data_IF_029841172264
#
_entry.id   IF_029841172264
#
_cell.length_a   1.000
_cell.length_b   1.000
_cell.length_c   1.000
_cell.angle_alpha   90.00
_cell.angle_beta   90.00
_cell.angle_gamma   90.00
#
_symmetry.space_group_name_H-M   'P 1'
#
loop_
_entity.id
_entity.type
_entity.pdbx_description
1 polymer ?
#
# COMPACT_ATOMS: atom_id res chain seq x y z
N UNK A 1 -59.04 40.89 11.82
CA UNK A 1 -57.75 40.57 11.46
C UNK A 1 -57.33 38.97 11.39
N UNK A 2 -57.76 38.57 10.46
CA UNK A 2 -57.90 36.66 10.33
C UNK A 2 -56.14 36.68 10.57
N UNK A 3 -55.87 35.90 11.24
CA UNK A 3 -54.39 35.20 11.05
C UNK A 3 -54.47 34.38 10.23
N UNK A 4 -53.73 34.49 9.30
CA UNK A 4 -52.73 33.79 7.89
C UNK A 4 -52.65 32.51 8.68
N UNK A 5 -52.56 30.77 9.00
CA UNK A 5 -51.61 29.97 8.95
C UNK A 5 -50.81 29.93 8.48
N UNK A 6 -49.25 30.71 8.31
CA UNK A 6 -48.39 30.29 7.59
C UNK A 6 -47.86 29.06 7.71
N UNK A 7 -48.57 28.12 7.00
CA UNK A 7 -47.61 26.59 7.47
C UNK A 7 -46.61 26.32 6.86
N UNK A 8 -45.87 26.28 7.89
CA UNK A 8 -43.75 26.21 7.10
C UNK A 8 -43.47 24.58 6.67
N UNK A 9 -43.39 24.18 5.83
CA UNK A 9 -42.75 22.62 5.59
C UNK A 9 -41.56 22.28 5.86
N UNK A 10 -41.04 21.40 7.05
CA UNK A 10 -39.71 20.54 7.15
C UNK A 10 -39.93 19.26 6.79
N UNK A 11 -38.99 19.36 5.98
CA UNK A 11 -38.32 18.03 5.84
C UNK A 11 -38.10 17.16 6.77
N UNK A 12 -38.45 16.07 7.05
CA UNK A 12 -38.05 14.74 7.48
C UNK A 12 -37.29 13.36 7.64
N UNK A 13 -36.66 13.33 8.36
CA UNK A 13 -35.73 12.11 7.70
C UNK A 13 -36.08 10.98 8.66
N UNK A 14 -36.60 9.79 7.84
CA UNK A 14 -36.99 8.42 9.03
C UNK A 14 -35.55 8.05 9.05
N UNK A 15 -35.78 6.91 9.97
CA UNK A 15 -34.70 6.01 10.16
C UNK A 15 -34.85 4.76 10.67
N UNK A 16 -33.88 3.48 10.72
CA UNK A 16 -34.96 2.57 10.48
C UNK A 16 -33.62 1.77 11.01
N UNK A 17 -33.01 0.04 11.60
CA UNK A 17 -32.90 -0.78 11.48
C UNK A 17 -32.92 -2.05 10.78
N UNK A 18 -32.66 -1.98 9.31
CA UNK A 18 -32.63 -3.37 8.91
C UNK A 18 -31.92 -4.28 8.57
N UNK A 19 -32.69 -5.58 8.98
CA UNK A 19 -31.87 -6.88 9.04
C UNK A 19 -31.45 -7.54 7.65
N UNK A 20 -30.36 -7.84 7.40
CA UNK A 20 -29.64 -7.93 5.68
C UNK A 20 -30.30 -9.64 5.65
N UNK A 21 -30.99 -9.92 3.94
CA UNK A 21 -31.75 -10.72 4.20
C UNK A 21 -32.99 -11.23 5.02
N UNK A 22 -33.66 -10.69 5.69
CA UNK A 22 -34.97 -10.54 5.84
C UNK A 22 -36.05 -8.80 5.63
N UNK A 23 -37.26 -9.75 5.55
CA UNK A 23 -38.24 -8.23 5.66
C UNK A 23 -38.46 -7.53 6.64
N UNK A 24 -37.92 -7.46 7.76
CA UNK A 24 -37.75 -7.27 9.13
C UNK A 24 -37.16 -5.81 9.32
N UNK A 25 -37.99 -4.67 9.88
CA UNK A 25 -37.13 -3.19 9.58
C UNK A 25 -37.52 -3.19 11.60
N UNK A 26 -36.70 -2.99 12.11
CA UNK A 26 -36.88 -2.38 13.76
C UNK A 26 -36.44 -1.04 13.96
N UNK A 27 -36.93 -0.34 15.14
CA UNK A 27 -36.78 0.59 15.36
C UNK A 27 -37.24 1.83 14.62
N UNK A 28 -38.15 1.50 13.59
CA UNK A 28 -38.71 2.32 12.18
C UNK A 28 -39.25 3.86 13.32
N UNK A 29 -38.61 5.06 12.86
CA UNK A 29 -38.93 6.14 13.66
C UNK A 29 -38.63 7.52 12.82
N UNK A 30 -38.96 8.71 13.08
CA UNK A 30 -38.28 9.84 12.55
C UNK A 30 -37.30 9.63 13.24
N UNK A 31 -36.29 10.72 12.89
CA UNK A 31 -35.10 10.49 13.34
C UNK A 31 -34.71 11.45 14.08
N UNK A 32 -34.56 10.96 15.79
CA UNK A 32 -34.31 12.45 16.29
C UNK A 32 -32.71 12.70 16.48
N UNK A 33 -32.76 14.15 16.86
CA UNK A 33 -31.44 15.33 17.12
C UNK A 33 -31.11 15.33 15.62
N UNK A 34 -31.46 15.50 14.29
CA UNK A 34 -31.18 16.34 13.35
C UNK A 34 -30.67 17.26 13.59
N UNK A 35 -29.18 17.82 13.11
CA UNK A 35 -29.07 19.26 12.48
C UNK A 35 -29.59 19.79 11.65
N UNK A 36 -29.98 21.05 12.40
CA UNK A 36 -30.50 21.76 11.55
C UNK A 36 -30.04 23.59 11.50
N UNK A 37 -30.02 23.72 10.54
CA UNK A 37 -29.53 25.34 10.55
C UNK A 37 -30.82 26.13 10.96
N UNK A 38 -30.39 27.03 11.86
CA UNK A 38 -31.82 27.96 11.95
C UNK A 38 -32.08 28.69 11.26
N UNK A 39 -31.44 29.25 9.98
CA UNK A 39 -31.74 29.93 8.57
C UNK A 39 -32.61 28.58 7.86
N UNK A 40 -32.44 28.16 7.56
CA UNK A 40 -33.32 27.06 6.87
C UNK A 40 -33.32 25.67 7.68
N UNK A 41 -34.67 25.78 8.01
CA UNK A 41 -35.50 24.30 8.64
C UNK A 41 -35.38 23.48 7.94
N UNK A 42 -35.88 23.27 6.61
CA UNK A 42 -36.04 22.58 5.44
C UNK A 42 -34.86 22.02 4.77
N UNK A 43 -33.44 22.14 5.37
CA UNK A 43 -32.53 21.52 4.97
C UNK A 43 -32.49 20.68 5.85
N UNK A 44 -32.00 19.10 5.44
CA UNK A 44 -31.75 18.17 5.67
C UNK A 44 -30.36 17.86 5.72
N UNK A 45 -29.83 17.54 7.15
CA UNK A 45 -28.26 16.66 6.76
C UNK A 45 -28.38 15.63 7.62
N UNK A 46 -28.11 14.38 7.28
CA UNK A 46 -28.10 13.25 7.71
C UNK A 46 -26.51 13.05 8.81
N UNK A 47 -26.39 12.21 9.61
CA UNK A 47 -25.65 11.98 10.96
C UNK A 47 -24.36 11.56 10.29
N UNK A 48 -24.19 11.09 9.04
CA UNK A 48 -23.58 10.12 8.19
C UNK A 48 -22.36 11.42 7.50
N UNK A 49 -21.56 11.66 7.25
CA UNK A 49 -21.24 12.42 5.87
C UNK A 49 -20.20 11.24 4.78
N UNK A 50 -20.65 11.16 4.02
CA UNK A 50 -20.10 10.00 3.17
C UNK A 50 -19.49 10.91 1.97
N UNK A 51 -18.20 10.36 1.50
CA UNK A 51 -17.69 10.74 0.04
C UNK A 51 -17.38 9.19 -0.29
N UNK A 52 -17.88 9.19 -1.31
CA UNK A 52 -17.48 8.00 -2.54
C UNK A 52 -16.60 9.15 -4.03
N UNK A 53 -15.67 8.58 -4.15
CA UNK A 53 -15.32 8.47 -5.55
C UNK A 53 -15.48 7.98 -6.56
N UNK A 54 -15.34 8.21 -7.69
CA UNK A 54 -15.52 7.46 -8.85
C UNK A 54 -16.63 5.94 -8.61
N UNK A 55 -18.29 6.27 -8.57
CA UNK A 55 -19.66 5.88 -8.53
C UNK A 55 -19.99 5.55 -9.41
N UNK A 56 -19.10 4.00 -10.18
CA UNK A 56 -19.86 3.80 -11.65
C UNK A 56 -20.69 2.17 -11.22
N UNK A 57 -21.99 2.70 -12.04
CA UNK A 57 -23.05 1.72 -11.40
C UNK A 57 -23.29 0.94 -9.82
N UNK A 58 -22.86 2.30 -9.09
CA UNK A 58 -23.40 2.27 -7.68
C UNK A 58 -21.90 1.28 -6.89
N UNK A 59 -20.90 0.99 -7.65
CA UNK A 59 -19.97 0.21 -6.96
C UNK A 59 -18.87 1.29 -6.88
N UNK A 60 -18.23 1.64 -5.89
CA UNK A 60 -16.84 2.25 -5.83
C UNK A 60 -15.80 0.93 -5.33
N UNK A 61 -14.37 1.23 -6.32
CA UNK A 61 -13.29 0.12 -5.51
C UNK A 61 -12.61 0.93 -4.92
N UNK A 62 -12.01 1.04 -3.69
CA UNK A 62 -11.25 1.22 -2.91
C UNK A 62 -9.68 1.67 -3.62
N UNK A 63 -9.05 2.58 -3.33
CA UNK A 63 -7.87 2.40 -3.94
C UNK A 63 -6.89 1.24 -3.67
N UNK A 64 -7.10 0.27 -2.29
CA UNK A 64 -6.50 -0.03 -1.80
C UNK A 64 -7.05 -1.82 -2.57
N UNK A 65 -8.05 -2.12 -2.62
CA UNK A 65 -8.61 -3.10 -3.79
C UNK A 65 -7.95 -2.90 -5.25
N UNK A 66 -7.82 -1.79 -5.89
CA UNK A 66 -6.75 -2.18 -6.96
C UNK A 66 -5.28 -2.15 -6.57
N UNK A 67 -4.67 -2.16 -5.65
CA UNK A 67 -3.07 -2.31 -5.19
C UNK A 67 -3.55 -3.79 -4.98
N UNK A 68 -4.32 -4.57 -4.26
CA UNK A 68 -4.09 -5.61 -3.63
C UNK A 68 -3.23 -6.79 -4.48
N UNK A 69 -4.05 -6.40 -6.01
CA UNK A 69 -3.34 -7.66 -6.99
C UNK A 69 -1.41 -7.30 -7.15
N UNK A 70 -0.56 -6.25 -7.50
CA UNK A 70 0.47 -5.96 -7.52
C UNK A 70 0.80 -6.21 -6.20
N UNK A 71 0.15 -6.52 -4.69
CA UNK A 71 0.40 -6.84 -3.75
C UNK A 71 1.47 -8.36 -3.26
N UNK A 72 -0.03 -8.87 -3.95
CA UNK A 72 0.05 -9.92 -3.61
C UNK A 72 0.90 -10.87 -4.89
N UNK A 73 1.28 -10.03 -5.92
CA UNK A 73 2.37 -10.64 -7.08
C UNK A 73 3.93 -10.16 -6.46
N UNK A 74 4.02 -9.14 -5.48
CA UNK A 74 4.85 -8.55 -4.61
C UNK A 74 6.00 -10.13 -4.02
N UNK A 75 4.48 -10.17 -2.94
CA UNK A 75 4.56 -11.01 -1.75
C UNK A 75 5.33 -12.47 -2.54
N UNK A 76 4.71 -13.12 -3.84
CA UNK A 76 4.66 -14.33 -4.25
C UNK A 76 6.02 -13.66 -4.54
N UNK A 77 6.59 -12.80 -5.43
CA UNK A 77 8.21 -12.48 -5.94
C UNK A 77 9.02 -13.16 -5.27
N UNK A 78 8.99 -12.42 -3.56
CA UNK A 78 9.69 -12.48 -2.63
C UNK A 78 10.13 -14.09 -1.95
N UNK A 79 8.57 -15.11 -1.65
CA UNK A 79 8.38 -15.89 -1.66
C UNK A 79 9.65 -16.87 -2.59
N UNK A 80 9.33 -16.50 -3.75
CA UNK A 80 10.15 -16.98 -4.79
C UNK A 80 11.57 -16.81 -4.53
N UNK A 81 11.97 -15.36 -4.30
CA UNK A 81 13.40 -15.45 -4.18
C UNK A 81 14.34 -15.87 -2.88
N UNK A 82 13.25 -15.69 -1.65
CA UNK A 82 13.84 -16.84 -0.76
C UNK A 82 13.94 -18.18 -0.86
N UNK A 83 13.09 -18.62 -1.37
CA UNK A 83 13.78 -20.12 -2.20
C UNK A 83 14.43 -20.03 -2.74
N UNK A 84 14.71 -19.63 -4.09
CA UNK A 84 16.25 -19.72 -4.85
C UNK A 84 17.48 -19.39 -3.72
N UNK A 85 17.29 -18.53 -2.77
CA UNK A 85 18.34 -18.30 -1.48
C UNK A 85 18.84 -19.63 -1.41
N UNK A 86 17.59 -20.13 -0.50
CA UNK A 86 17.71 -21.14 0.27
C UNK A 86 18.05 -22.75 0.12
N UNK A 87 17.91 -22.64 -1.99
CA UNK A 87 18.67 -23.53 -2.84
C UNK A 87 19.56 -23.26 -2.78
N UNK A 88 20.32 -22.09 -3.10
CA UNK A 88 21.35 -21.34 -3.96
C UNK A 88 22.57 -22.42 -3.03
N UNK A 89 23.30 -22.93 -3.87
CA UNK A 89 24.42 -24.26 -3.45
C UNK A 89 25.57 -23.08 -4.26
N UNK A 90 27.23 -23.35 -3.35
CA UNK A 90 28.22 -22.80 -4.18
C UNK A 90 28.31 -23.42 -5.52
N UNK A 91 28.81 -22.95 -6.00
CA UNK A 91 29.03 -23.49 -7.59
C UNK A 91 29.61 -24.64 -7.65
N UNK A 92 29.06 -25.12 -8.39
CA UNK A 92 30.18 -26.97 -8.15
C UNK A 92 30.26 -26.78 -9.58
N UNK A 93 31.62 -28.01 -10.18
CA UNK A 93 31.88 -28.55 -11.24
C UNK A 93 31.70 -29.76 -10.77
N UNK A 94 30.82 -30.58 -12.27
CA UNK A 94 30.94 -32.09 -12.27
C UNK A 94 32.26 -32.58 -12.95
N UNK A 95 32.73 -33.71 -12.21
CA UNK A 95 33.73 -34.57 -12.35
C UNK A 95 33.68 -35.67 -13.39
N UNK A 96 34.66 -35.71 -14.26
CA UNK A 96 34.54 -37.21 -14.87
C UNK A 96 35.46 -38.06 -14.30
N UNK A 97 35.32 -39.12 -13.36
CA UNK A 97 36.03 -39.81 -12.70
C UNK A 97 37.15 -40.22 -13.47
N UNK A 98 36.64 -40.87 -14.99
CA UNK A 98 37.55 -41.68 -15.69
C UNK A 98 38.77 -40.96 -16.21
N UNK A 99 38.43 -39.49 -16.59
CA UNK A 99 39.25 -38.69 -16.98
C UNK A 99 40.46 -38.48 -16.13
N UNK A 100 40.37 -38.53 -14.74
CA UNK A 100 41.22 -38.31 -13.73
C UNK A 100 41.76 -38.91 -12.98
N UNK A 101 41.52 -40.54 -13.59
CA UNK A 101 42.16 -41.75 -12.83
C UNK A 101 43.66 -41.32 -13.64
N UNK A 102 44.60 -41.87 -13.06
CA UNK A 102 45.98 -42.22 -13.46
C UNK A 102 46.85 -40.59 -13.59
N UNK A 103 46.07 -39.75 -13.05
CA UNK A 103 46.55 -38.27 -13.30
C UNK A 103 47.98 -38.20 -12.14
N UNK A 104 49.26 -38.64 -12.91
CA UNK A 104 50.25 -38.89 -12.11
C UNK A 104 51.02 -37.62 -11.15
N UNK A 105 51.37 -38.10 -9.76
CA UNK A 105 52.22 -37.40 -8.75
C UNK A 105 53.40 -37.40 -9.37
N UNK A 106 54.00 -36.29 -9.46
CA UNK A 106 55.73 -35.54 -10.07
C UNK A 106 56.57 -37.17 -9.30
N UNK A 107 56.34 -37.71 -7.84
CA UNK A 107 56.26 -38.93 -6.89
C UNK A 107 56.22 -40.25 -7.74
N UNK A 108 55.73 -40.66 -8.31
CA UNK A 108 55.61 -41.57 -9.21
C UNK A 108 54.35 -42.37 -8.64
N UNK A 109 53.51 -41.41 -7.40
CA UNK A 109 51.92 -42.12 -7.56
C UNK A 109 50.79 -41.52 -8.19
N UNK A 110 49.64 -42.09 -7.76
CA UNK A 110 48.44 -41.35 -8.81
C UNK A 110 47.65 -39.80 -7.90
N UNK A 111 47.21 -39.24 -8.49
CA UNK A 111 46.39 -38.28 -7.63
C UNK A 111 44.98 -38.85 -7.46
N UNK A 112 44.17 -38.92 -6.14
CA UNK A 112 42.77 -39.66 -5.98
C UNK A 112 41.86 -38.42 -6.23
N UNK A 113 40.70 -38.76 -6.59
CA UNK A 113 39.55 -38.35 -7.10
C UNK A 113 39.03 -36.81 -5.90
N UNK A 114 39.54 -37.52 -4.91
CA UNK A 114 39.28 -36.66 -3.72
C UNK A 114 40.53 -35.41 -3.36
N UNK A 115 41.86 -35.69 -4.13
CA UNK A 115 42.37 -34.84 -3.98
C UNK A 115 42.70 -33.67 -4.93
N UNK A 116 42.58 -34.33 -6.26
CA UNK A 116 41.75 -33.35 -7.33
C UNK A 116 40.50 -32.67 -7.05
N UNK A 117 39.72 -32.93 -6.29
CA UNK A 117 38.82 -31.55 -5.62
C UNK A 117 39.00 -31.06 -4.73
N UNK A 118 40.06 -31.31 -3.73
CA UNK A 118 40.70 -30.26 -3.03
C UNK A 118 41.92 -29.24 -3.60
N UNK A 119 42.55 -29.69 -4.67
CA UNK A 119 43.25 -28.55 -5.63
C UNK A 119 42.33 -27.84 -6.50
N UNK A 120 41.35 -28.31 -6.84
CA UNK A 120 40.41 -27.16 -7.69
C UNK A 120 39.91 -26.36 -6.97
N UNK A 121 39.33 -26.76 -5.46
CA UNK A 121 38.98 -26.07 -4.49
C UNK A 121 39.67 -24.47 -3.90
N UNK A 122 41.03 -25.07 -3.97
CA UNK A 122 42.03 -24.40 -3.19
C UNK A 122 42.38 -23.28 -4.60
N UNK A 123 42.50 -24.00 -6.06
CA UNK A 123 43.42 -22.98 -6.75
C UNK A 123 42.53 -22.42 -8.39
N UNK A 124 41.23 -23.38 -8.40
CA UNK A 124 40.35 -22.79 -9.64
C UNK A 124 40.72 -23.83 -10.96
N UNK A 125 41.62 -24.84 -10.69
CA UNK A 125 42.50 -25.38 -11.69
C UNK A 125 42.71 -26.65 -11.70
N UNK A 126 41.93 -27.56 -12.71
CA UNK A 126 42.43 -28.56 -12.86
C UNK A 126 43.16 -28.74 -14.51
N UNK A 127 44.58 -29.95 -14.19
CA UNK A 127 44.94 -30.12 -15.05
C UNK A 127 44.35 -32.18 -15.68
N UNK A 128 44.23 -32.14 -16.66
CA UNK A 128 43.48 -33.42 -17.28
C UNK A 128 44.74 -33.78 -18.70
N UNK A 129 44.21 -35.01 -18.96
CA UNK A 129 45.10 -35.60 -20.20
C UNK A 129 43.85 -35.79 -21.25
N UNK A 130 44.45 -34.94 -22.15
CA UNK A 130 42.99 -35.33 -23.02
C UNK A 130 43.42 -36.79 -24.05
N UNK A 131 44.16 -37.12 -24.00
CA UNK A 131 45.05 -38.49 -24.94
C UNK A 131 45.00 -39.31 -24.18
N UNK A 132 44.47 -40.30 -24.81
CA UNK A 132 44.61 -41.90 -23.65
C UNK A 132 45.84 -42.50 -24.46
N UNK A 133 46.49 -43.05 -23.34
CA UNK A 133 47.70 -44.47 -23.54
C UNK A 133 47.60 -44.52 -25.21
N UNK A 134 46.74 -45.26 -25.81
CA UNK A 134 46.24 -45.35 -27.03
C UNK A 134 46.43 -44.25 -27.58
N UNK A 135 46.60 -43.03 -27.97
CA UNK A 135 46.57 -41.94 -28.79
C UNK A 135 44.90 -41.80 -29.30
N UNK A 136 44.14 -41.60 -28.25
CA UNK A 136 42.42 -41.30 -29.21
C UNK A 136 42.14 -40.12 -28.33
N UNK A 137 41.45 -39.27 -28.76
CA UNK A 137 41.07 -38.28 -28.26
C UNK A 137 39.73 -38.40 -27.46
N UNK A 138 39.96 -38.05 -26.09
CA UNK A 138 38.59 -38.50 -25.19
C UNK A 138 37.50 -37.14 -25.77
N UNK A 139 36.78 -37.43 -26.36
CA UNK A 139 35.33 -36.00 -26.69
C UNK A 139 35.12 -35.39 -25.66
N UNK A 140 35.27 -35.87 -24.27
CA UNK A 140 34.26 -35.56 -23.26
C UNK A 140 35.45 -34.33 -22.27
N UNK A 141 34.38 -32.90 -22.17
CA UNK A 141 34.71 -32.26 -21.69
C UNK A 141 35.15 -32.86 -19.95
N UNK A 142 36.16 -32.98 -19.39
CA UNK A 142 36.33 -33.51 -17.84
C UNK A 142 35.59 -32.84 -16.88
N UNK A 143 35.50 -31.46 -16.87
CA UNK A 143 34.91 -30.58 -15.79
C UNK A 143 33.63 -29.94 -16.56
N UNK A 144 32.31 -29.71 -16.28
CA UNK A 144 31.39 -29.38 -16.62
C UNK A 144 30.98 -28.16 -15.06
N UNK A 145 31.35 -26.58 -15.48
CA UNK A 145 30.46 -26.05 -14.53
C UNK A 145 29.18 -26.25 -14.11
N UNK A 146 28.55 -26.36 -13.28
CA UNK A 146 27.14 -26.13 -12.70
C UNK A 146 26.83 -25.38 -12.04
N UNK A 147 26.20 -24.52 -13.13
CA UNK A 147 25.48 -23.26 -12.72
C UNK A 147 24.73 -23.45 -12.16
N UNK A 148 24.63 -22.31 -10.38
CA UNK A 148 24.36 -22.24 -9.30
C UNK A 148 23.29 -21.76 -9.24
N UNK A 149 21.99 -21.66 -10.23
CA UNK A 149 20.66 -21.55 -10.31
C UNK A 149 20.28 -20.01 -9.98
N UNK A 150 21.30 -19.34 -9.43
CA UNK A 150 21.21 -17.91 -8.94
C UNK A 150 21.01 -16.84 -10.09
N UNK A 151 21.72 -16.56 -10.56
CA UNK A 151 22.24 -15.93 -11.53
C UNK A 151 20.89 -15.78 -12.61
N UNK A 152 20.40 -16.10 -13.43
CA UNK A 152 19.41 -16.05 -14.55
C UNK A 152 17.71 -15.39 -13.53
N UNK A 153 17.43 -16.66 -12.89
CA UNK A 153 16.13 -16.47 -12.15
C UNK A 153 15.58 -15.56 -11.19
N UNK A 154 17.30 -15.14 -10.42
CA UNK A 154 17.23 -14.47 -9.60
C UNK A 154 16.60 -13.08 -9.92
N UNK A 155 18.01 -12.09 -10.81
CA UNK A 155 17.53 -10.96 -11.73
C UNK A 155 15.67 -10.92 -12.59
N UNK A 156 15.66 -12.12 -12.98
CA UNK A 156 14.36 -11.86 -13.18
C UNK A 156 12.89 -11.80 -12.35
N UNK A 157 13.21 -12.18 -11.33
CA UNK A 157 12.33 -12.28 -9.70
C UNK A 157 12.69 -10.91 -9.58
N UNK A 158 13.81 -10.48 -9.32
CA UNK A 158 13.73 -8.71 -8.62
C UNK A 158 13.25 -7.70 -9.97
N UNK A 159 13.28 -8.48 -11.11
CA UNK A 159 12.60 -7.57 -11.97
C UNK A 159 11.32 -7.24 -12.08
N UNK A 160 10.71 -8.55 -12.04
CA UNK A 160 8.81 -8.67 -11.28
C UNK A 160 8.34 -8.00 -10.08
N UNK A 161 9.49 -8.19 -8.96
CA UNK A 161 9.57 -7.43 -7.81
C UNK A 161 9.04 -5.35 -7.94
N UNK A 162 10.25 -5.59 -8.88
CA UNK A 162 10.36 -3.86 -8.88
C UNK A 162 9.34 -3.77 -10.00
N UNK A 163 8.80 -4.30 -10.83
CA UNK A 163 7.81 -3.69 -11.71
C UNK A 163 6.45 -3.98 -11.09
N UNK A 164 6.08 -4.38 -10.00
CA UNK A 164 4.99 -4.55 -9.37
C UNK A 164 4.66 -3.54 -8.39
N UNK A 165 6.07 -2.83 -7.77
CA UNK A 165 6.04 -1.86 -6.95
C UNK A 165 5.81 -0.80 -7.66
N UNK A 166 6.52 -0.49 -9.20
CA UNK A 166 6.03 0.67 -9.77
C UNK A 166 4.80 0.31 -10.38
N UNK A 167 3.98 -0.63 -10.41
CA UNK A 167 2.92 -0.62 -10.79
C UNK A 167 1.59 -0.42 -9.71
N UNK A 168 2.07 -0.38 -8.53
CA UNK A 168 1.49 -0.08 -7.01
C UNK A 168 1.65 1.42 -7.27
N UNK A 169 2.51 2.35 -7.32
CA UNK A 169 2.84 3.37 -7.51
C UNK A 169 2.29 4.45 -8.56
N UNK A 170 2.44 3.57 -9.64
CA UNK A 170 1.38 4.38 -10.81
C UNK A 170 -0.03 4.07 -10.73
N UNK A 171 -0.90 3.12 -9.77
CA UNK A 171 -2.35 2.88 -9.27
C UNK A 171 -2.55 3.90 -8.21
N UNK A 172 -1.71 4.09 -7.25
CA UNK A 172 -1.46 5.33 -6.26
C UNK A 172 -1.49 6.59 -6.38
N UNK A 173 -0.64 7.21 -7.30
CA UNK A 173 -0.18 8.08 -7.82
C UNK A 173 0.84 8.72 -6.95
N UNK A 174 1.45 8.05 -6.30
CA UNK A 174 2.21 8.16 -5.35
C UNK A 174 3.97 7.98 -5.86
N UNK A 175 4.49 8.95 -6.19
CA UNK A 175 5.77 8.69 -6.40
C UNK A 175 7.04 8.94 -5.86
N UNK A 176 8.09 8.54 -5.77
CA UNK A 176 9.64 8.13 -4.93
C UNK A 176 9.72 9.58 -4.72
N UNK A 177 9.35 10.85 -5.31
CA UNK A 177 9.30 12.25 -4.25
C UNK A 177 8.50 12.05 -3.22
N UNK A 178 7.71 11.54 -3.01
CA UNK A 178 6.46 11.34 -2.19
C UNK A 178 7.07 10.51 -1.11
N UNK A 179 7.12 9.24 -1.57
CA UNK A 179 7.36 7.84 -0.55
C UNK A 179 8.54 8.26 0.50
N UNK A 180 9.51 9.28 0.43
CA UNK A 180 10.66 9.74 1.45
C UNK A 180 11.62 8.01 0.61
N UNK A 181 11.48 8.12 -0.60
CA UNK A 181 12.58 7.63 -0.86
C UNK A 181 13.61 8.83 -1.38
N UNK A 182 15.24 8.47 -1.14
CA UNK A 182 15.86 9.40 -1.47
C UNK A 182 16.05 9.50 -3.09
N UNK A 183 16.03 10.48 -3.59
CA UNK A 183 16.11 11.15 -5.38
C UNK A 183 17.51 10.59 -5.62
N UNK A 184 18.00 10.04 -6.77
CA UNK A 184 18.76 10.03 -7.10
C UNK A 184 19.68 10.91 -7.52
N UNK A 185 20.83 11.12 -6.89
CA UNK A 185 21.91 12.51 -7.04
C UNK A 185 21.91 13.17 -8.19
N UNK A 186 21.82 12.33 -9.83
CA UNK A 186 21.71 13.02 -10.87
C UNK A 186 20.36 13.63 -11.38
N UNK A 187 19.51 13.59 -10.39
CA UNK A 187 17.88 13.93 -10.70
C UNK A 187 17.95 15.39 -10.43
N UNK A 188 17.84 16.08 -11.67
CA UNK A 188 17.45 17.76 -11.96
C UNK A 188 16.56 18.11 -10.67
N UNK A 189 16.35 19.05 -9.88
CA UNK A 189 15.52 19.47 -9.20
C UNK A 189 14.73 20.33 -9.68
N UNK A 190 14.70 20.56 -11.51
CA UNK A 190 13.58 20.25 -11.81
C UNK A 190 12.59 19.61 -12.06
N UNK A 191 12.70 18.53 -12.55
CA UNK A 191 12.19 16.99 -12.68
C UNK A 191 11.83 16.61 -11.30
N UNK A 192 12.53 16.69 -10.18
CA UNK A 192 11.94 16.32 -9.15
C UNK A 192 10.44 17.63 -8.72
N UNK A 193 10.78 18.86 -9.13
CA UNK A 193 9.38 19.50 -8.47
C UNK A 193 8.59 19.04 -9.62
N UNK A 194 8.30 18.84 -10.69
CA UNK A 194 7.02 18.65 -11.36
C UNK A 194 6.76 17.37 -11.27
N UNK A 195 7.74 16.38 -10.98
CA UNK A 195 7.09 14.94 -10.32
C UNK A 195 6.36 14.95 -9.22
N UNK A 196 6.76 15.50 -8.44
CA UNK A 196 5.86 16.53 -6.86
C UNK A 196 4.81 17.00 -6.83
N UNK A 197 4.77 17.81 -8.06
CA UNK A 197 3.34 18.18 -8.55
C UNK A 197 2.55 17.52 -9.46
N UNK A 198 2.83 16.56 -9.97
CA UNK A 198 1.83 15.84 -11.07
C UNK A 198 1.73 14.46 -10.00
N UNK A 199 2.19 14.07 -8.67
CA UNK A 199 1.93 13.36 -7.81
C UNK A 199 0.96 13.93 -7.22
N UNK A 200 1.14 15.22 -6.46
CA UNK A 200 -0.07 16.21 -6.00
C UNK A 200 -1.45 16.08 -6.91
N UNK A 201 -0.99 16.32 -7.98
CA UNK A 201 -2.05 16.57 -9.12
C UNK A 201 -3.11 14.80 -8.98
N UNK A 202 -2.41 14.08 -8.75
CA UNK A 202 -3.23 12.60 -8.48
C UNK A 202 -3.97 12.20 -7.62
N UNK A 203 -3.25 12.70 -6.65
CA UNK A 203 -4.07 12.88 -5.28
C UNK A 203 -5.07 13.87 -4.66
N UNK A 204 -5.31 14.83 -5.61
CA UNK A 204 -6.30 16.02 -5.36
C UNK A 204 -7.28 15.78 -4.72
N UNK A 205 -7.94 14.49 -5.87
CA UNK A 205 -9.12 14.60 -5.39
C UNK A 205 -9.46 13.90 -4.03
N UNK A 206 -8.52 13.17 -3.32
CA UNK A 206 -8.56 12.76 -1.62
C UNK A 206 -8.22 14.23 -1.11
N UNK A 207 -7.42 14.61 -1.70
CA UNK A 207 -7.26 15.78 -0.46
C UNK A 207 -9.07 16.50 -0.81
N UNK A 208 -9.51 16.90 -1.58
CA UNK A 208 -10.68 17.44 -1.62
C UNK A 208 -11.88 17.12 -1.07
N UNK A 209 -11.24 15.68 -0.92
CA UNK A 209 -12.50 14.86 -0.20
C UNK A 209 -12.57 14.88 1.24
N UNK A 210 -10.97 15.08 1.90
CA UNK A 210 -10.98 14.96 3.08
C UNK A 210 -11.30 16.08 3.31
N UNK A 211 -10.76 17.59 2.83
CA UNK A 211 -11.20 19.08 3.53
C UNK A 211 -12.64 18.83 3.12
N UNK A 212 -13.81 18.38 2.32
CA UNK A 212 -15.01 18.57 2.10
C UNK A 212 -15.35 17.74 3.13
N UNK A 213 -15.23 16.58 3.43
CA UNK A 213 -16.23 16.25 4.89
C UNK A 213 -15.57 16.43 5.74
N UNK A 214 -14.36 17.13 6.48
CA UNK A 214 -13.71 18.01 7.14
C UNK A 214 -15.07 18.97 7.59
N UNK A 215 -14.76 20.23 6.40
CA UNK A 215 -15.40 20.80 6.76
C UNK A 215 -17.28 20.68 6.78
N UNK A 216 -17.71 19.71 5.92
CA UNK A 216 -19.02 19.53 6.82
C UNK A 216 -19.05 18.78 8.00
N UNK A 217 -18.02 17.84 8.49
CA UNK A 217 -18.55 17.43 10.04
C UNK A 217 -18.03 19.10 11.11
N UNK A 218 -17.41 19.71 10.72
CA UNK A 218 -17.57 21.11 11.52
C UNK A 218 -18.46 22.24 11.56
N UNK A 219 -19.22 22.31 10.22
CA UNK A 219 -20.64 22.28 10.21
C UNK A 219 -21.87 21.79 10.78
N UNK A 220 -21.65 20.36 11.07
CA UNK A 220 -22.53 19.66 11.65
C UNK A 220 -22.10 20.11 13.51
N UNK A 221 -21.08 19.70 13.77
CA UNK A 221 -20.92 20.50 14.87
C UNK A 221 -21.10 21.68 15.39
N UNK A 222 -20.90 22.77 14.52
CA UNK A 222 -21.38 24.16 15.10
C UNK A 222 -22.95 24.61 15.20
N UNK A 223 -23.59 23.37 14.25
CA UNK A 223 -25.63 23.81 14.77
C UNK A 223 -25.15 23.12 15.68
N UNK A 224 -24.80 21.60 16.14
CA UNK A 224 -24.99 21.16 17.24
C UNK A 224 -24.52 22.15 18.58
N UNK A 225 -23.37 22.74 18.37
CA UNK A 225 -23.08 23.94 19.64
C UNK A 225 -23.69 24.63 19.64
N UNK A 226 -24.92 25.39 18.75
CA UNK A 226 -25.58 26.28 18.99
C UNK A 226 -26.76 25.78 19.48
N UNK A 227 -27.12 24.31 19.59
CA UNK A 227 -28.23 23.34 20.13
C UNK A 227 -28.00 23.65 21.67
N UNK A 228 -26.59 23.15 22.10
CA UNK A 228 -26.38 23.21 23.20
C UNK A 228 -26.39 24.37 24.45
N UNK A 229 -26.22 25.30 23.57
CA UNK A 229 -26.18 27.07 24.78
C UNK A 229 -27.99 26.96 25.57
N UNK A 230 -28.99 25.99 24.76
CA UNK A 230 -30.41 25.86 25.01
C UNK A 230 -30.72 25.05 26.72
N UNK A 231 -29.35 24.49 26.60
CA UNK A 231 -29.72 22.86 27.89
C UNK A 231 -28.73 23.56 28.82
N UNK A 232 -29.50 24.36 30.18
CA UNK A 232 -28.64 25.13 31.23
C UNK A 232 -28.03 23.92 31.94
N UNK A 233 -27.81 22.69 31.72
CA UNK A 233 -27.49 21.30 32.36
C UNK A 233 -25.76 21.29 31.50
N UNK A 234 -25.82 21.83 30.32
CA UNK A 234 -24.72 21.47 29.21
C UNK A 234 -23.41 22.43 29.63
N UNK A 235 -24.51 23.89 29.72
CA UNK A 235 -23.34 24.95 29.56
C UNK A 235 -22.40 25.06 30.51
N UNK A 236 -22.15 24.31 31.68
CA UNK A 236 -21.25 24.20 32.86
C UNK A 236 -19.80 23.19 32.21
N UNK A 237 -20.49 22.14 31.55
CA UNK A 237 -19.64 20.96 30.48
C UNK A 237 -19.09 21.80 29.63
N UNK A 238 -19.46 23.00 28.78
CA UNK A 238 -18.85 23.36 27.55
C UNK A 238 -17.71 24.66 28.08
N UNK A 239 -18.45 25.11 29.44
CA UNK A 239 -17.32 26.16 29.70
C UNK A 239 -16.03 25.73 30.23
N UNK A 240 -15.89 24.37 30.66
CA UNK A 240 -14.62 23.98 31.28
C UNK A 240 -14.08 23.58 29.42
N UNK A 241 -14.43 23.34 28.47
CA UNK A 241 -13.74 22.88 27.55
C UNK A 241 -13.22 23.98 26.86
N UNK A 242 -13.98 25.11 26.63
CA UNK A 242 -14.09 26.16 25.45
C UNK A 242 -13.24 27.39 26.15
N UNK A 243 -13.54 27.33 27.42
CA UNK A 243 -12.83 28.61 28.54
C UNK A 243 -13.57 29.45 28.52
N UNK A 244 -13.89 30.22 29.48
CA UNK A 244 -15.10 31.37 30.66
C UNK A 244 -15.03 32.42 28.97
N UNK A 245 -13.47 32.74 28.48
CA UNK A 245 -13.78 33.83 27.46
C UNK A 245 -14.50 33.52 25.75
N UNK A 246 -14.22 32.36 25.92
CA UNK A 246 -15.29 32.32 24.32
C UNK A 246 -17.20 31.88 24.68
N UNK A 247 -16.92 31.09 26.06
CA UNK A 247 -18.43 31.10 26.43
C UNK A 247 -18.80 32.36 26.64
N UNK A 248 -18.07 33.20 27.46
CA UNK A 248 -18.97 35.27 27.66
C UNK A 248 -19.04 35.62 26.12
N UNK A 249 -18.23 35.56 25.02
CA UNK A 249 -18.41 35.72 23.49
C UNK A 249 -19.82 35.39 22.82
N UNK A 250 -19.94 33.74 23.26
CA UNK A 250 -21.15 33.10 22.77
C UNK A 250 -22.03 33.62 23.67
N UNK A 251 -22.45 33.70 24.73
CA UNK A 251 -23.15 34.65 25.38
C UNK A 251 -24.02 35.81 25.14
N UNK A 252 -22.85 36.78 24.54
CA UNK A 252 -23.23 37.74 24.29
C UNK A 252 -23.94 38.27 22.87
N UNK A 253 -23.21 36.99 21.78
CA UNK A 253 -23.94 36.82 20.95
C UNK A 253 -25.15 36.52 20.82
N UNK A 254 -25.73 35.74 21.62
CA UNK A 254 -27.26 34.79 22.01
C UNK A 254 -28.27 36.26 22.23
N UNK A 255 -27.52 37.40 22.95
CA UNK A 255 -28.38 38.42 23.54
C UNK A 255 -28.45 39.49 22.15
N UNK A 256 -27.30 39.32 21.45
CA UNK A 256 -27.72 39.98 20.38
C UNK A 256 -28.71 39.80 18.98
N UNK A 257 -28.69 38.79 19.03
CA UNK A 257 -29.56 37.69 17.87
C UNK A 257 -30.86 37.63 18.36
#
# INVERSE_FOLDING_TARGET
TKRENIGSTVKVVYTGKYIINTDYIFNYGMMENMPRSKSNLSETNLSYIIYQPNLYKMKSKSLVDRMIPFADQIQLAHLKIQHVLAKARPKGAAFEIGSLENVSKGDGGTFTPLELQEIYDQTGNIYYRRIDDEGNMTGAVPIAELENGIGRDFGTLINVYNHNLQMIRDVTGVNEARDASQPSSEALVGVQKLALLASNNATRDINDAYLNVTRRVSQCISMRMQDLLNYKGLHNMYSNVIGDTAMHSIDMMKKMS
#
